data_IF_628168068172
#
_entry.id   IF_628168068172
#
_cell.length_a   1.000
_cell.length_b   1.000
_cell.length_c   1.000
_cell.angle_alpha   90.00
_cell.angle_beta   90.00
_cell.angle_gamma   90.00
#
_symmetry.space_group_name_H-M   'P 1'
#
loop_
_entity.id
_entity.type
_entity.pdbx_description
1 polymer ?
#
# COMPACT_ATOMS: atom_id res chain seq x y z
N UNK A 1 2.75 -5.67 11.46
CA UNK A 1 2.73 -5.03 9.99
C UNK A 1 2.18 -5.95 8.60
N UNK A 2 3.31 -6.59 8.27
CA UNK A 2 2.85 -6.83 6.84
C UNK A 2 1.59 -7.58 6.91
N UNK A 3 1.57 -8.31 7.78
CA UNK A 3 0.18 -9.51 8.16
C UNK A 3 -1.21 -8.83 8.30
N UNK A 4 -1.06 -7.78 9.25
CA UNK A 4 -1.93 -6.94 9.61
C UNK A 4 -2.30 -5.92 8.47
N UNK A 5 -1.29 -5.04 7.15
CA UNK A 5 -1.54 -5.10 6.00
C UNK A 5 -2.34 -5.95 5.14
N UNK A 6 -2.22 -6.94 5.36
CA UNK A 6 -2.54 -8.37 4.53
C UNK A 6 -4.13 -8.12 4.92
N UNK A 7 -5.04 -8.71 6.24
CA UNK A 7 -5.62 -8.86 6.82
C UNK A 7 -6.65 -7.65 6.70
N UNK A 8 -5.87 -6.71 6.57
CA UNK A 8 -7.02 -5.35 6.63
C UNK A 8 -7.30 -4.84 5.31
N UNK A 9 -6.41 -5.23 4.16
CA UNK A 9 -6.59 -4.43 2.82
C UNK A 9 -7.51 -5.59 2.83
N UNK A 10 -7.36 -6.99 2.81
CA UNK A 10 -8.10 -7.71 2.00
C UNK A 10 -9.31 -8.08 2.53
N UNK A 11 -9.84 -7.58 3.80
CA UNK A 11 -11.27 -7.89 4.41
C UNK A 11 -11.49 -6.33 3.48
N UNK A 12 -11.17 -5.51 3.13
CA UNK A 12 -11.62 -4.55 2.21
C UNK A 12 -11.89 -4.80 1.18
N UNK A 13 -11.27 -5.64 0.12
CA UNK A 13 -11.09 -6.27 -1.35
C UNK A 13 -12.19 -7.43 -1.18
N UNK A 14 -12.42 -8.07 -0.30
CA UNK A 14 -13.62 -8.52 -0.48
C UNK A 14 -14.90 -8.38 0.38
N UNK A 15 -14.85 -7.10 0.82
CA UNK A 15 -16.11 -6.12 0.92
C UNK A 15 -16.70 -5.51 -0.11
N UNK A 16 -17.98 -4.86 0.01
CA UNK A 16 -18.90 -4.66 -0.93
C UNK A 16 -18.82 -3.70 -2.14
N UNK A 17 -17.21 -2.86 -1.12
CA UNK A 17 -16.96 -1.26 -1.31
C UNK A 17 -16.37 -0.89 -2.19
N UNK A 18 -15.41 -2.29 -2.38
CA UNK A 18 -14.15 -2.58 -3.10
C UNK A 18 -13.85 -3.56 -4.44
N UNK A 19 -14.17 -3.28 -5.42
CA UNK A 19 -13.96 -4.14 -6.57
C UNK A 19 -12.76 -5.07 -6.47
N UNK A 20 -12.67 -6.08 -6.24
CA UNK A 20 -12.14 -6.96 -5.77
C UNK A 20 -10.38 -6.90 -6.40
N UNK A 21 -10.61 -6.86 -8.27
CA UNK A 21 -8.96 -6.65 -8.69
C UNK A 21 -8.35 -5.36 -7.99
N UNK A 22 -8.97 -4.31 -7.74
CA UNK A 22 -8.84 -3.25 -7.15
C UNK A 22 -7.80 -3.33 -5.63
N UNK A 23 -8.49 -4.22 -4.96
CA UNK A 23 -8.18 -4.50 -3.55
C UNK A 23 -6.81 -5.40 -3.89
N UNK A 24 -7.09 -6.41 -4.75
CA UNK A 24 -5.63 -6.95 -5.00
C UNK A 24 -4.71 -6.81 -5.58
N UNK A 25 -5.00 -5.58 -6.52
CA UNK A 25 -3.58 -4.57 -6.84
C UNK A 25 -3.08 -4.21 -5.62
N UNK A 26 -3.96 -3.66 -4.29
CA UNK A 26 -3.54 -2.74 -3.81
C UNK A 26 -2.64 -3.59 -2.43
N UNK A 27 -3.09 -4.91 -2.47
CA UNK A 27 -2.49 -5.71 -1.57
C UNK A 27 -1.07 -6.11 -2.07
N UNK A 28 -1.03 -6.54 -3.51
CA UNK A 28 0.13 -6.94 -4.44
C UNK A 28 1.12 -5.30 -4.26
N UNK A 29 0.64 -4.10 -4.28
CA UNK A 29 1.93 -3.32 -4.34
C UNK A 29 2.43 -3.26 -2.74
N UNK A 30 1.79 -3.18 -1.42
CA UNK A 30 1.77 -2.99 -0.08
C UNK A 30 3.11 -4.32 0.39
N UNK A 31 2.61 -5.03 -0.55
CA UNK A 31 3.80 -6.32 0.01
C UNK A 31 4.66 -6.64 -0.99
N UNK A 32 5.04 -5.80 -2.40
CA UNK A 32 6.25 -5.28 -2.63
C UNK A 32 6.89 -4.28 -2.31
N UNK A 33 6.74 -3.33 -1.92
CA UNK A 33 6.99 -2.43 -1.31
C UNK A 33 8.11 -2.74 0.07
N UNK A 34 7.01 -3.65 0.93
CA UNK A 34 7.38 -4.58 2.28
C UNK A 34 8.26 -4.88 1.96
N UNK A 35 8.58 -5.67 0.94
CA UNK A 35 9.39 -6.99 0.27
C UNK A 35 11.20 -6.11 -0.10
N UNK A 36 10.92 -5.27 -0.75
CA UNK A 36 12.12 -4.25 -1.15
C UNK A 36 13.23 -4.03 -0.21
N UNK A 37 12.47 -3.88 1.22
CA UNK A 37 13.09 -3.10 2.46
C UNK A 37 14.11 -4.76 3.11
N UNK A 38 13.46 -6.30 2.98
CA UNK A 38 14.60 -6.99 3.55
C UNK A 38 15.02 -7.19 1.99
N UNK A 39 15.13 -7.23 1.25
CA UNK A 39 15.54 -7.61 -0.13
C UNK A 39 16.94 -6.98 0.19
N UNK A 40 16.92 -5.62 0.31
CA UNK A 40 18.13 -4.74 0.69
C UNK A 40 18.51 -5.09 1.76
N UNK A 41 18.68 -5.07 2.74
CA UNK A 41 19.75 -5.82 3.73
C UNK A 41 19.65 -7.36 3.18
N UNK A 42 19.29 -8.11 2.52
CA UNK A 42 19.35 -9.69 2.07
C UNK A 42 20.75 -9.12 1.21
N UNK A 43 21.15 -8.59 0.40
CA UNK A 43 21.55 -8.19 -0.72
C UNK A 43 22.79 -7.25 0.00
N UNK A 44 23.13 -7.13 1.26
CA UNK A 44 24.34 -6.14 1.57
C UNK A 44 23.80 -4.79 1.43
N UNK A 45 22.98 -3.93 0.56
CA UNK A 45 22.65 -2.81 -0.07
C UNK A 45 22.46 -2.01 1.40
N UNK A 46 22.45 -2.74 2.61
CA UNK A 46 22.27 -1.93 3.87
C UNK A 46 20.76 -1.73 4.01
N UNK A 47 19.87 -0.73 4.72
CA UNK A 47 18.55 -1.11 5.23
C UNK A 47 17.76 0.52 4.17
N UNK A 48 17.34 0.22 3.27
CA UNK A 48 16.37 1.38 2.49
C UNK A 48 15.15 1.94 3.04
N UNK A 49 14.91 2.81 3.62
CA UNK A 49 13.34 3.20 4.07
C UNK A 49 12.78 4.46 3.01
N UNK A 50 13.30 4.20 1.62
CA UNK A 50 13.20 5.54 0.64
C UNK A 50 11.60 5.03 0.34
N UNK A 51 10.51 6.30 -0.61
CA UNK A 51 9.38 6.02 -0.93
C UNK A 51 8.48 6.83 -0.39
N UNK A 52 7.48 6.99 -0.73
CA UNK A 52 6.12 8.30 -0.65
C UNK A 52 5.30 7.52 0.37
N UNK A 53 5.27 6.08 1.17
CA UNK A 53 4.35 5.46 1.87
C UNK A 53 4.82 5.02 3.05
N UNK A 54 5.34 5.63 3.95
CA UNK A 54 5.92 4.32 5.49
C UNK A 54 5.00 3.67 5.85
N UNK A 55 5.37 2.94 7.06
CA UNK A 55 4.72 1.68 7.36
C UNK A 55 3.53 2.72 8.15
N UNK A 56 3.83 3.60 9.08
CA UNK A 56 2.80 4.43 10.13
C UNK A 56 1.97 5.04 9.64
N UNK A 57 2.01 5.63 8.03
CA UNK A 57 1.59 6.08 6.94
C UNK A 57 0.60 5.46 6.64
N UNK A 58 0.42 4.12 6.02
CA UNK A 58 0.04 3.60 5.41
C UNK A 58 -1.39 2.96 6.55
N UNK A 59 -0.74 2.39 8.13
CA UNK A 59 -2.17 2.15 9.06
C UNK A 59 -2.91 3.36 9.30
N UNK A 60 -2.37 5.13 9.06
CA UNK A 60 -3.01 6.29 9.28
C UNK A 60 -4.13 6.28 8.15
N UNK A 61 -3.92 5.82 7.15
CA UNK A 61 -4.60 5.83 5.78
C UNK A 61 -5.83 4.76 6.23
N UNK A 62 -5.31 3.71 6.08
CA UNK A 62 -6.32 2.62 6.75
C UNK A 62 -7.61 2.77 7.55
N UNK A 63 -7.18 3.84 8.51
CA UNK A 63 -7.86 4.23 9.84
C UNK A 63 -9.00 4.98 9.54
N UNK A 64 -8.17 6.17 8.71
CA UNK A 64 -9.01 7.74 8.11
C UNK A 64 -10.26 7.21 7.29
N UNK A 65 -9.50 6.56 5.99
CA UNK A 65 -10.45 6.69 4.92
C UNK A 65 -11.96 5.77 5.42
N UNK A 66 -11.68 4.37 6.02
CA UNK A 66 -12.95 4.23 6.37
C UNK A 66 -13.81 5.13 7.35
N UNK A 67 -13.79 5.78 8.29
CA UNK A 67 -14.19 6.63 9.00
C UNK A 67 -14.48 7.64 8.17
N UNK A 68 -14.14 8.41 7.19
CA UNK A 68 -14.48 9.38 6.21
C UNK A 68 -15.42 8.52 5.29
N UNK A 69 -15.02 7.54 4.84
CA UNK A 69 -16.38 6.88 3.82
C UNK A 69 -17.62 6.55 4.54
N UNK A 70 -17.91 6.43 6.02
CA UNK A 70 -18.54 6.14 7.10
C UNK A 70 -19.70 7.39 7.32
N UNK A 71 -19.03 8.69 7.16
CA UNK A 71 -19.75 9.86 7.34
C UNK A 71 -19.89 10.74 5.96
N UNK A 72 -19.16 10.30 4.99
CA UNK A 72 -19.42 10.77 3.27
C UNK A 72 -20.10 10.12 2.72
N UNK A 73 -21.18 8.85 3.06
CA UNK A 73 -21.72 8.38 2.44
C UNK A 73 -23.41 9.22 2.03
N UNK A 74 -23.37 8.99 0.94
CA UNK A 74 -24.69 10.32 0.86
C UNK A 74 -24.44 11.19 0.14
N UNK A 75 -23.05 11.97 0.30
CA UNK A 75 -22.92 13.81 0.12
C UNK A 75 -22.12 13.52 -1.44
N UNK A 76 -22.11 12.74 -2.23
CA UNK A 76 -20.93 12.63 -3.82
C UNK A 76 -20.98 11.40 -4.15
N UNK A 77 -21.69 11.18 -4.42
CA UNK A 77 -21.67 9.10 -4.70
C UNK A 77 -19.98 8.58 -5.33
N UNK A 78 -18.75 9.19 -4.35
CA UNK A 78 -17.51 8.76 -4.39
C UNK A 78 -17.54 8.21 -3.43
N UNK A 79 -16.44 6.84 -4.35
CA UNK A 79 -15.78 5.57 -3.13
C UNK A 79 -14.97 5.84 -2.60
N UNK A 80 -14.73 6.43 -1.47
CA UNK A 80 -13.45 6.80 -1.14
C UNK A 80 -12.67 5.57 -0.46
N UNK A 81 -12.84 4.55 -0.39
CA UNK A 81 -12.71 3.23 0.18
C UNK A 81 -11.77 2.71 -1.63
N UNK A 82 -12.58 2.52 -2.66
CA UNK A 82 -11.66 2.73 -3.81
C UNK A 82 -10.92 3.10 -4.19
N UNK A 83 -11.16 4.28 -3.93
CA UNK A 83 -9.88 5.44 -4.53
C UNK A 83 -8.52 5.10 -3.54
N UNK A 84 -8.68 4.74 -2.03
CA UNK A 84 -7.79 4.83 -1.19
C UNK A 84 -7.03 2.93 -2.02
N UNK A 85 -7.78 1.95 -2.12
CA UNK A 85 -7.20 1.15 -2.97
C UNK A 85 -6.42 1.92 -3.68
N UNK A 86 -6.97 1.89 -5.36
CA UNK A 86 -6.59 2.78 -6.10
C UNK A 86 -5.06 3.50 -5.45
N UNK A 87 -5.10 4.31 -4.79
CA UNK A 87 -4.23 5.06 -3.81
C UNK A 87 -2.59 4.12 -3.51
N UNK A 88 -2.92 2.97 -2.97
CA UNK A 88 -2.19 1.81 -2.62
C UNK A 88 -1.80 1.34 -3.43
N UNK A 89 -2.20 0.44 -4.48
CA UNK A 89 -1.82 -0.10 -5.43
C UNK A 89 -0.66 0.97 -6.52
N UNK A 90 -1.24 2.26 -6.52
CA UNK A 90 -0.23 3.05 -7.26
C UNK A 90 1.27 3.06 -6.52
N UNK A 91 0.70 4.09 -5.71
CA UNK A 91 1.97 4.64 -4.16
C UNK A 91 2.87 3.59 -4.29
N UNK A 92 2.63 2.43 -4.12
CA UNK A 92 3.45 1.22 -3.27
C UNK A 92 3.80 0.23 -4.21
N UNK A 93 3.30 0.25 -5.60
CA UNK A 93 4.08 -0.07 -6.21
C UNK A 93 4.89 0.81 -7.43
N UNK A 94 4.97 1.78 -7.16
CA UNK A 94 5.97 2.83 -7.51
C UNK A 94 6.67 2.82 -6.51
N UNK A 95 6.76 2.99 -5.32
CA UNK A 95 7.99 3.12 -4.24
C UNK A 95 8.27 2.14 -4.57
N UNK A 96 7.95 0.57 -4.78
CA UNK A 96 9.05 -0.48 -4.74
C UNK A 96 9.91 -0.30 -5.95
N UNK A 97 9.23 0.03 -7.22
CA UNK A 97 10.25 0.28 -8.31
C UNK A 97 11.44 1.01 -8.11
N UNK A 98 10.88 2.37 -7.32
CA UNK A 98 11.78 3.24 -7.02
C UNK A 98 12.90 2.72 -6.04
N UNK A 99 12.51 1.90 -4.85
CA UNK A 99 13.54 1.33 -4.04
C UNK A 99 14.58 0.38 -4.82
N UNK A 100 13.62 -0.45 -5.82
CA UNK A 100 14.67 -1.92 -6.58
C UNK A 100 15.25 -0.62 -7.32
N UNK A 101 15.19 0.33 -8.60
CA UNK A 101 16.30 1.09 -8.82
C UNK A 101 17.47 1.59 -8.32
N UNK A 102 17.02 1.98 -6.93
CA UNK A 102 17.86 2.51 -6.04
C UNK A 102 19.16 1.38 -5.31
N UNK A 103 18.22 0.59 -4.90
CA UNK A 103 19.54 -0.78 -4.47
C UNK A 103 20.31 -0.81 -5.51
N UNK A 104 19.61 -1.50 -6.77
CA UNK A 104 20.99 -1.59 -8.38
C UNK A 104 21.61 -0.66 -7.81
N UNK A 105 21.55 0.42 -7.99
CA UNK A 105 22.76 1.37 -8.29
C UNK A 105 23.60 1.41 -7.05
N UNK A 106 23.09 1.04 -5.75
CA UNK A 106 24.14 0.96 -4.93
C UNK A 106 24.84 -0.35 -4.91
N UNK A 107 24.69 -1.28 -5.17
CA UNK A 107 25.42 -2.46 -5.58
C UNK A 107 26.21 -3.13 -6.98
N UNK A 108 25.77 -1.73 -7.52
CA UNK A 108 26.83 -1.82 -9.47
C UNK A 108 27.47 -0.39 -9.24
#
# INVERSE_FOLDING_TARGET
DRVADIIIVGGIALGPLVEITVGFAAIIGILMLSYMGTQAQAVGAGREYAGLLGRADRLVVLVMVPIIQYFSEGYLDWNYMTLMCYTFAIVCTLSAFYRFNKIWTELG
#
